data_IF_007557377125
#
_entry.id   IF_007557377125
#
_cell.length_a   1.000
_cell.length_b   1.000
_cell.length_c   1.000
_cell.angle_alpha   90.00
_cell.angle_beta   90.00
_cell.angle_gamma   90.00
#
_symmetry.space_group_name_H-M   'P 1'
#
loop_
_entity.id
_entity.type
_entity.pdbx_description
1 polymer ?
#
# COMPACT_ATOMS: atom_id res chain seq x y z
N UNK A 1 1.71 -6.57 12.36
CA UNK A 1 0.05 -7.36 11.79
C UNK A 1 -0.79 -6.91 12.69
N UNK A 2 -1.22 -8.00 13.60
CA UNK A 2 -2.37 -8.34 14.52
C UNK A 2 -2.78 -7.07 14.47
N UNK A 3 -2.87 -6.57 15.03
CA UNK A 3 -3.61 -5.40 15.64
C UNK A 3 -4.78 -4.59 14.48
N UNK A 4 -3.85 -4.44 13.49
CA UNK A 4 -4.22 -3.77 12.10
C UNK A 4 -5.07 -4.51 11.36
N UNK A 5 -4.71 -5.81 11.42
CA UNK A 5 -5.39 -6.91 10.77
C UNK A 5 -7.31 -6.88 11.28
N UNK A 6 -6.90 -6.51 12.42
CA UNK A 6 -8.24 -6.72 13.37
C UNK A 6 -9.02 -5.34 13.55
N UNK A 7 -8.42 -4.48 13.33
CA UNK A 7 -9.22 -3.08 12.94
C UNK A 7 -9.74 -3.14 11.12
N UNK A 8 -8.37 -3.78 10.35
CA UNK A 8 -9.26 -3.63 8.81
C UNK A 8 -10.51 -4.21 8.67
N UNK A 9 -11.22 -5.12 9.88
CA UNK A 9 -12.12 -5.83 9.88
C UNK A 9 -13.76 -4.35 9.85
N UNK A 10 -13.43 -3.16 10.41
CA UNK A 10 -14.05 -2.65 10.99
C UNK A 10 -14.19 -1.57 10.52
N UNK A 11 -12.87 -1.07 8.87
CA UNK A 11 -12.63 0.48 8.29
C UNK A 11 -11.54 -0.51 7.46
N UNK A 12 -11.46 1.08 6.40
CA UNK A 12 -10.33 0.78 5.53
C UNK A 12 -9.18 1.17 6.18
N UNK A 13 -7.74 1.02 5.96
CA UNK A 13 -6.52 0.73 6.56
C UNK A 13 -5.80 0.88 5.67
N UNK A 14 -5.11 1.99 5.03
CA UNK A 14 -3.98 2.37 4.55
C UNK A 14 -2.73 2.05 5.43
N UNK A 15 -1.85 1.30 4.98
CA UNK A 15 -0.16 0.88 5.78
C UNK A 15 0.62 1.52 4.82
N UNK A 16 1.42 2.92 4.95
CA UNK A 16 2.67 2.59 4.48
C UNK A 16 3.82 2.75 5.22
N UNK A 17 5.07 1.74 4.96
CA UNK A 17 5.84 1.01 5.57
C UNK A 17 7.01 0.79 4.85
N UNK A 18 8.31 1.45 5.86
CA UNK A 18 9.71 0.46 5.39
C UNK A 18 9.83 -0.72 5.93
N UNK A 19 9.53 -1.21 6.38
CA UNK A 19 9.59 -2.40 7.52
C UNK A 19 9.08 -3.79 7.20
N UNK A 20 10.15 -3.95 6.19
CA UNK A 20 9.78 -5.25 5.78
C UNK A 20 9.22 -6.36 6.36
N UNK A 21 9.08 -7.09 8.02
CA UNK A 21 8.44 -7.73 8.81
C UNK A 21 7.28 -7.58 8.72
N UNK A 22 7.02 -6.02 8.83
CA UNK A 22 5.56 -5.61 9.07
C UNK A 22 4.76 -6.11 8.14
N UNK A 23 5.69 -5.41 6.76
CA UNK A 23 5.12 -5.56 5.47
C UNK A 23 4.86 -7.20 5.02
N UNK A 24 5.59 -8.15 5.36
CA UNK A 24 5.70 -9.46 5.11
C UNK A 24 4.41 -10.09 5.92
N UNK A 25 4.23 -9.72 7.29
CA UNK A 25 3.37 -9.81 7.80
C UNK A 25 2.02 -9.39 7.99
N UNK A 26 1.72 -8.34 7.17
CA UNK A 26 0.13 -7.79 6.63
C UNK A 26 -0.10 -8.91 5.56
N UNK A 27 0.75 -8.98 4.50
CA UNK A 27 0.52 -10.01 3.20
C UNK A 27 0.52 -11.20 3.16
N UNK A 28 0.34 -11.76 4.70
CA UNK A 28 -0.08 -13.07 4.61
C UNK A 28 -1.43 -13.26 5.18
N UNK A 29 -1.97 -11.94 5.06
CA UNK A 29 -3.73 -11.99 5.48
C UNK A 29 -4.13 -11.87 3.94
N UNK A 30 -5.19 -12.68 4.08
CA UNK A 30 -5.89 -13.16 2.66
C UNK A 30 -6.54 -11.78 2.01
N UNK A 31 -6.98 -10.75 3.10
CA UNK A 31 -7.63 -9.16 2.88
C UNK A 31 -6.70 -8.03 2.44
N UNK A 32 -5.19 -8.55 2.29
CA UNK A 32 -4.50 -7.48 2.01
C UNK A 32 -4.12 -7.69 0.72
N UNK A 33 -4.17 -6.19 0.55
CA UNK A 33 -3.68 -5.50 -0.98
C UNK A 33 -2.30 -5.12 -0.60
N UNK A 34 -1.58 -5.60 -1.20
CA UNK A 34 -0.06 -4.96 -1.36
C UNK A 34 0.27 -3.71 -2.29
N UNK A 35 0.73 -2.66 -2.62
CA UNK A 35 1.55 -1.53 -3.83
C UNK A 35 2.05 -1.77 -3.37
N UNK A 36 3.34 -2.18 -4.42
CA UNK A 36 4.72 -2.34 -3.72
C UNK A 36 5.19 -0.17 -5.01
N UNK A 37 5.88 0.28 -4.52
CA UNK A 37 6.19 1.58 -4.77
C UNK A 37 8.16 1.49 -5.31
N UNK A 38 8.49 1.51 -6.28
CA UNK A 38 9.96 2.11 -6.70
C UNK A 38 9.84 3.04 -7.02
N UNK A 39 11.22 3.79 -7.08
CA UNK A 39 11.84 4.74 -7.13
C UNK A 39 12.55 4.81 -9.00
N UNK A 40 12.70 4.88 -9.75
CA UNK A 40 13.80 4.88 -10.79
C UNK A 40 13.66 6.51 -11.47
N UNK A 41 15.06 6.78 -11.22
CA UNK A 41 15.03 8.48 -11.98
C UNK A 41 14.72 9.52 -11.51
N UNK A 42 13.99 9.52 -9.95
CA UNK A 42 13.18 10.27 -9.25
C UNK A 42 11.61 10.28 -10.02
N UNK A 43 11.53 9.22 -10.61
CA UNK A 43 9.52 8.94 -10.89
C UNK A 43 9.46 7.84 -9.63
N UNK A 44 8.38 7.80 -9.34
CA UNK A 44 7.50 6.71 -8.61
C UNK A 44 6.85 6.00 -9.55
N UNK A 45 6.66 4.77 -9.39
CA UNK A 45 6.45 3.51 -10.60
C UNK A 45 6.02 2.71 -9.25
N UNK A 46 4.88 2.17 -9.97
CA UNK A 46 3.98 1.09 -9.75
C UNK A 46 3.51 0.06 -10.81
N UNK A 47 4.27 -1.39 -10.30
CA UNK A 47 3.71 -2.21 -11.64
C UNK A 47 2.52 -3.01 -11.50
N UNK A 48 1.93 -3.36 -10.76
CA UNK A 48 0.67 -4.27 -10.63
C UNK A 48 -0.75 -3.16 -10.38
N UNK A 49 -0.70 -2.00 -11.02
CA UNK A 49 -1.69 -0.99 -10.84
C UNK A 49 -1.92 -0.09 -11.72
N UNK A 50 -3.20 -0.32 -12.50
CA UNK A 50 -3.62 0.91 -13.47
C UNK A 50 -3.31 2.76 -13.28
N UNK A 51 -2.34 2.76 -13.59
CA UNK A 51 -2.50 4.23 -13.18
C UNK A 51 -3.89 5.14 -12.98
N UNK A 52 -3.77 5.84 -11.73
CA UNK A 52 -5.42 6.29 -12.04
C UNK A 52 -5.27 7.72 -12.74
N UNK A 53 -6.20 7.31 -13.40
CA UNK A 53 -6.78 9.01 -13.92
C UNK A 53 -6.82 10.38 -13.30
N UNK A 54 -6.24 10.27 -12.12
CA UNK A 54 -6.04 11.58 -11.53
C UNK A 54 -4.81 12.78 -12.43
N UNK A 55 -6.01 13.65 -11.88
CA UNK A 55 -5.16 15.21 -12.30
C UNK A 55 -5.48 15.82 -11.01
N UNK A 56 -4.01 16.39 -10.75
CA UNK A 56 -3.69 17.20 -9.86
C UNK A 56 -4.61 18.33 -9.57
N UNK A 57 -4.93 18.61 -8.86
CA UNK A 57 -5.61 19.99 -8.41
C UNK A 57 -4.49 21.40 -8.69
N UNK A 58 -4.95 22.21 -9.29
CA UNK A 58 -4.07 23.71 -9.09
C UNK A 58 -3.77 23.69 -8.13
N UNK A 59 -2.62 24.27 -7.60
CA UNK A 59 -2.00 24.65 -5.96
C UNK A 59 -2.76 26.25 -5.65
#
# INVERSE_FOLDING_TARGET
ARLIVRASARCQIVVVSHAALLVDALERSLEARSIRLRKEMGETLVEDVERPRWSWPAR
#
